data_IF_872725472467
#
_entry.id   IF_872725472467
#
_cell.length_a   1.000
_cell.length_b   1.000
_cell.length_c   1.000
_cell.angle_alpha   90.00
_cell.angle_beta   90.00
_cell.angle_gamma   90.00
#
_symmetry.space_group_name_H-M   'P 1'
#
loop_
_entity.id
_entity.type
_entity.pdbx_description
1 polymer ?
#
# COMPACT_ATOMS: atom_id res chain seq x y z
N UNK A 1 11.21 3.94 3.90
CA UNK A 1 10.70 2.68 3.70
C UNK A 1 9.10 2.32 3.64
N UNK A 2 8.50 2.95 4.72
CA UNK A 2 7.34 2.61 4.86
C UNK A 2 6.53 3.69 3.98
N UNK A 3 6.30 4.15 2.77
CA UNK A 3 6.19 5.23 1.73
C UNK A 3 6.56 4.35 0.26
N UNK A 4 7.52 3.87 0.49
CA UNK A 4 7.64 3.05 -0.58
C UNK A 4 6.74 2.02 -0.76
N UNK A 5 6.18 1.31 0.44
CA UNK A 5 5.47 0.05 0.26
C UNK A 5 3.96 0.51 0.41
N UNK A 6 3.33 1.56 0.95
CA UNK A 6 2.10 1.93 0.45
C UNK A 6 1.72 2.81 -0.54
N UNK A 7 2.67 3.82 -1.08
CA UNK A 7 2.49 4.68 -2.30
C UNK A 7 2.85 3.56 -3.37
N UNK A 8 4.43 3.29 -3.23
CA UNK A 8 5.11 1.94 -4.34
C UNK A 8 4.15 0.94 -4.63
N UNK A 9 3.48 0.20 -3.55
CA UNK A 9 2.38 -0.19 -3.54
C UNK A 9 0.95 -0.06 -4.87
N UNK A 10 0.86 0.89 -4.55
CA UNK A 10 -0.37 1.75 -4.51
C UNK A 10 -0.33 2.17 -6.32
N UNK A 11 0.80 2.65 -6.62
CA UNK A 11 1.34 2.76 -8.21
C UNK A 11 1.65 1.50 -8.74
N UNK A 12 2.02 1.00 -8.01
CA UNK A 12 2.56 -0.27 -9.15
C UNK A 12 1.55 -1.10 -9.13
N UNK A 13 1.04 -1.28 -8.11
CA UNK A 13 -0.56 -2.34 -8.95
C UNK A 13 -1.34 -1.33 -9.36
N UNK A 14 -2.02 -0.11 -9.12
CA UNK A 14 -2.18 0.42 -10.65
C UNK A 14 -2.31 0.36 -11.79
N UNK A 15 -0.83 0.26 -11.54
CA UNK A 15 -0.89 0.00 -13.70
C UNK A 15 -0.38 -0.92 -13.97
N UNK A 16 -0.06 -2.13 -12.93
CA UNK A 16 -0.21 -3.34 -13.21
C UNK A 16 -2.03 -4.11 -13.23
N UNK A 17 -2.98 -3.86 -12.57
CA UNK A 17 -4.15 -4.36 -12.49
C UNK A 17 -4.96 -4.85 -13.64
N UNK A 18 -4.79 -3.58 -15.01
CA UNK A 18 -5.59 -4.11 -15.99
C UNK A 18 -5.00 -5.14 -16.93
N UNK A 19 -3.63 -5.32 -16.54
CA UNK A 19 -2.58 -6.79 -17.60
C UNK A 19 -3.44 -7.87 -16.74
N UNK A 20 -3.07 -7.79 -15.55
CA UNK A 20 -3.73 -8.85 -14.02
C UNK A 20 -4.94 -9.41 -14.34
N UNK A 21 -5.64 -8.71 -14.45
CA UNK A 21 -7.23 -8.76 -14.91
C UNK A 21 -7.12 -9.76 -15.95
N UNK A 22 -7.05 -8.67 -17.48
CA UNK A 22 -6.94 -9.75 -18.97
C UNK A 22 -6.48 -10.85 -18.94
N UNK A 23 -5.16 -11.06 -18.12
CA UNK A 23 -4.50 -12.32 -18.33
C UNK A 23 -4.99 -13.43 -17.43
N UNK A 24 -5.11 -13.27 -16.16
CA UNK A 24 -5.68 -14.23 -15.07
C UNK A 24 -6.90 -14.29 -15.41
N UNK A 25 -7.53 -13.47 -15.50
CA UNK A 25 -8.85 -13.90 -15.67
C UNK A 25 -10.01 -13.72 -16.97
N UNK A 26 -9.57 -13.18 -18.21
CA UNK A 26 -9.57 -13.60 -19.10
C UNK A 26 -10.64 -12.18 -19.87
N UNK A 27 -10.94 -11.47 -19.15
CA UNK A 27 -11.67 -10.29 -19.08
C UNK A 27 -11.33 -9.78 -20.48
N UNK A 28 -12.56 -9.23 -20.79
CA UNK A 28 -11.79 -7.72 -22.11
C UNK A 28 -11.20 -7.00 -21.60
N UNK A 29 -10.46 -6.34 -22.38
CA UNK A 29 -9.60 -5.16 -22.37
C UNK A 29 -10.16 -4.03 -21.12
N UNK A 30 -11.15 -4.05 -22.12
CA UNK A 30 -11.97 -2.33 -21.12
C UNK A 30 -13.04 -3.07 -19.98
N UNK A 31 -13.46 -4.59 -19.52
CA UNK A 31 -13.40 -4.43 -18.16
C UNK A 31 -12.66 -4.72 -17.43
N UNK A 32 -11.94 -5.23 -17.57
CA UNK A 32 -10.07 -5.48 -17.05
C UNK A 32 -9.35 -3.82 -16.90
N UNK A 33 -9.56 -3.18 -17.54
CA UNK A 33 -9.62 -1.64 -17.26
C UNK A 33 -10.69 -0.32 -16.55
N UNK A 34 -11.68 -1.37 -16.75
CA UNK A 34 -12.50 -0.73 -15.31
C UNK A 34 -12.20 -1.61 -13.78
N UNK A 35 -12.24 -2.51 -14.07
CA UNK A 35 -11.81 -3.30 -12.78
C UNK A 35 -10.66 -2.61 -12.30
N UNK A 36 -9.50 -2.83 -13.06
CA UNK A 36 -8.73 -1.61 -12.17
C UNK A 36 -8.30 -0.27 -11.82
N UNK A 37 -9.20 0.37 -12.77
CA UNK A 37 -9.56 1.75 -12.19
C UNK A 37 -10.64 2.09 -11.08
N UNK A 38 -11.80 1.09 -10.72
CA UNK A 38 -12.51 0.85 -9.61
C UNK A 38 -11.72 0.73 -8.21
N UNK A 39 -10.24 0.15 -8.49
CA UNK A 39 -9.59 -0.13 -7.48
C UNK A 39 -8.87 0.85 -7.24
N UNK A 40 -8.10 1.80 -7.92
CA UNK A 40 -7.38 2.80 -8.21
C UNK A 40 -7.96 4.10 -7.55
N UNK A 41 -9.63 4.34 -7.77
CA UNK A 41 -10.26 5.29 -7.38
C UNK A 41 -10.37 4.68 -5.91
N UNK A 42 -10.77 3.49 -5.73
CA UNK A 42 -11.19 3.22 -4.16
C UNK A 42 -9.36 3.47 -3.25
N UNK A 43 -8.14 3.63 -3.90
CA UNK A 43 -7.37 3.69 -2.78
C UNK A 43 -6.68 5.23 -3.03
N UNK A 44 -7.38 5.95 -4.32
CA UNK A 44 -7.53 7.46 -3.89
C UNK A 44 -8.57 8.34 -3.20
N UNK A 45 -9.76 7.91 -3.14
CA UNK A 45 -10.56 8.28 -2.09
C UNK A 45 -10.33 8.12 -1.08
N UNK A 46 -9.46 7.14 -0.59
CA UNK A 46 -9.32 6.65 1.17
C UNK A 46 -8.39 7.18 1.75
N UNK A 47 -7.31 8.30 1.21
CA UNK A 47 -6.07 8.96 1.38
C UNK A 47 -6.56 9.95 2.16
N UNK A 48 -7.87 10.41 1.46
CA UNK A 48 -8.11 11.28 3.12
C UNK A 48 -8.65 11.16 4.31
N UNK A 49 -9.78 9.64 4.30
CA UNK A 49 -9.76 8.74 5.39
C UNK A 49 -8.89 8.47 6.57
N UNK A 50 -7.58 7.93 5.97
CA UNK A 50 -6.33 7.59 6.44
C UNK A 50 -5.78 8.60 6.86
N UNK A 51 -5.98 9.96 6.66
CA UNK A 51 -5.02 10.97 7.15
C UNK A 51 -6.04 11.47 8.37
N UNK A 52 -7.37 11.96 8.28
CA UNK A 52 -8.12 11.94 9.30
C UNK A 52 -8.28 11.23 10.53
N UNK A 53 -7.81 9.53 10.45
CA UNK A 53 -8.09 8.67 11.35
C UNK A 53 -6.36 8.97 12.15
N UNK A 54 -5.17 8.82 11.20
CA UNK A 54 -4.32 9.32 11.53
C UNK A 54 -4.10 10.66 12.42
N UNK A 55 -5.06 11.42 12.34
CA UNK A 55 -4.78 13.01 13.42
C UNK A 55 -5.45 12.58 14.82
N UNK A 56 -6.66 11.61 14.79
CA UNK A 56 -7.21 10.97 15.69
C UNK A 56 -6.61 10.33 16.45
N UNK A 57 -5.74 9.11 16.07
CA UNK A 57 -5.37 7.72 16.93
C UNK A 57 -4.24 7.61 16.59
N UNK A 58 -3.36 8.42 15.97
CA UNK A 58 -1.90 8.62 15.78
C UNK A 58 -1.49 8.02 14.35
N UNK A 59 -0.66 7.92 13.73
CA UNK A 59 -0.23 7.86 12.49
C UNK A 59 0.52 6.73 12.56
N UNK A 60 1.19 6.33 13.19
CA UNK A 60 2.06 5.58 13.39
C UNK A 60 0.91 4.16 14.00
N UNK A 61 0.48 4.43 14.91
CA UNK A 61 -0.85 3.39 15.11
C UNK A 61 -2.39 2.79 13.95
N UNK A 62 -2.02 3.96 13.32
CA UNK A 62 -3.05 3.37 12.12
C UNK A 62 -2.16 2.42 11.25
N UNK A 63 -1.04 3.19 10.82
CA UNK A 63 0.13 2.40 9.73
C UNK A 63 0.00 0.77 10.64
N UNK A 64 0.24 0.39 11.69
CA UNK A 64 0.59 -0.79 12.48
C UNK A 64 -0.94 -1.40 12.47
N UNK A 65 -1.62 -1.18 12.02
CA UNK A 65 -3.20 -1.92 11.65
C UNK A 65 -3.03 -2.12 10.24
N UNK A 66 -2.75 -1.27 9.26
CA UNK A 66 -2.90 -1.07 8.46
C UNK A 66 -2.16 -2.00 7.30
N UNK A 67 -0.78 -2.70 7.72
CA UNK A 67 0.38 -3.08 7.36
C UNK A 67 -0.85 -4.88 7.42
N UNK A 68 -0.91 -5.41 8.32
CA UNK A 68 -1.11 -6.31 8.49
C UNK A 68 -3.02 -6.64 7.60
N UNK A 69 -3.75 -5.60 7.13
CA UNK A 69 -4.55 -5.51 6.60
C UNK A 69 -3.97 -6.03 5.04
N UNK A 70 -3.28 -5.15 5.06
CA UNK A 70 -2.67 -5.04 3.74
C UNK A 70 -2.51 -6.55 3.00
N UNK A 71 -1.22 -6.91 4.27
CA UNK A 71 -0.78 -8.50 3.52
C UNK A 71 -1.70 -9.63 4.05
N UNK A 72 -3.05 -9.37 4.67
CA UNK A 72 -4.05 -10.63 4.52
C UNK A 72 -4.46 -10.25 2.96
N UNK A 73 -5.10 -8.73 2.30
CA UNK A 73 -5.64 -8.77 0.93
C UNK A 73 -4.61 -8.94 0.06
N UNK A 74 -3.33 -8.35 -0.07
CA UNK A 74 -2.55 -9.31 -0.97
C UNK A 74 -1.68 -10.61 -1.00
N UNK A 75 -1.96 -10.75 0.14
CA UNK A 75 -2.02 -12.31 0.68
C UNK A 75 -3.41 -13.50 -0.07
N UNK A 76 -4.44 -12.90 0.52
CA UNK A 76 -5.77 -13.24 -0.34
C UNK A 76 -5.60 -13.37 -2.28
N UNK A 77 -5.01 -11.96 -2.48
CA UNK A 77 -5.18 -11.88 -4.01
C UNK A 77 -3.73 -12.88 -4.60
N UNK A 78 -2.84 -13.31 -4.09
CA UNK A 78 -1.73 -14.41 -4.31
C UNK A 78 -2.10 -15.86 -4.46
N UNK A 79 -3.47 -15.97 -3.74
CA UNK A 79 -4.55 -17.70 -4.07
C UNK A 79 -4.67 -17.67 -5.04
N UNK A 80 -5.36 -16.47 -6.25
CA UNK A 80 -5.86 -16.27 -7.10
C UNK A 80 -7.60 -16.94 -7.41
N UNK A 81 -7.85 -16.47 -6.39
CA UNK A 81 -9.70 -16.71 -6.60
C UNK A 81 -10.15 -16.82 -7.40
N UNK A 82 -11.73 -17.03 -7.77
CA UNK A 82 -12.00 -17.04 -8.77
C UNK A 82 -12.71 -15.27 -9.00
N UNK A 83 -12.73 -14.71 -10.29
CA UNK A 83 -12.81 -13.05 -10.06
C UNK A 83 -13.07 -12.32 -8.86
N UNK A 84 -14.64 -12.19 -8.52
CA UNK A 84 -15.05 -11.56 -7.36
C UNK A 84 -14.58 -11.57 -6.03
N UNK A 85 -13.69 -12.66 -6.07
CA UNK A 85 -12.95 -12.74 -4.47
C UNK A 85 -11.81 -12.12 -4.52
N UNK A 86 -11.09 -12.38 -5.83
CA UNK A 86 -9.71 -11.68 -5.92
C UNK A 86 -9.56 -10.42 -6.25
N UNK A 87 -11.18 -9.68 -7.24
CA UNK A 87 -10.97 -7.82 -7.21
C UNK A 87 -11.67 -7.66 -5.62
N UNK A 88 -12.44 -8.20 -4.82
CA UNK A 88 -12.36 -7.45 -3.41
C UNK A 88 -11.49 -7.61 -2.81
N UNK A 89 -10.55 -8.63 -2.69
CA UNK A 89 -9.29 -8.58 -1.99
C UNK A 89 -8.50 -7.38 -2.79
N UNK A 90 -8.52 -7.33 -3.79
CA UNK A 90 -7.53 -6.24 -4.68
C UNK A 90 -7.71 -4.97 -4.37
N UNK A 91 -9.20 -4.76 -4.59
CA UNK A 91 -9.96 -3.53 -4.08
C UNK A 91 -9.56 -2.90 -2.64
N UNK A 92 -9.91 -3.99 -1.60
CA UNK A 92 -9.57 -3.64 -0.38
C UNK A 92 -8.36 -3.34 -0.25
N UNK A 93 -7.36 -4.10 -0.87
CA UNK A 93 -5.26 -4.01 -0.33
C UNK A 93 -5.11 -2.36 -0.84
N UNK A 94 -5.79 -2.04 -2.06
CA UNK A 94 -5.65 -0.73 -2.48
C UNK A 94 -7.00 0.46 -2.04
N UNK A 95 -7.49 0.35 -1.50
CA UNK A 95 -8.42 1.21 -0.37
C UNK A 95 -7.16 1.03 0.77
N UNK A 96 -6.71 0.13 1.69
CA UNK A 96 -5.93 0.19 2.45
C UNK A 96 -4.50 0.85 2.45
N UNK A 97 -4.03 0.12 1.24
CA UNK A 97 -2.75 1.24 0.63
C UNK A 97 -3.14 2.94 0.29
N UNK A 98 -4.17 3.20 -0.03
CA UNK A 98 -4.37 4.22 -0.29
C UNK A 98 -4.59 4.96 1.25
N UNK A 99 -5.07 4.47 1.97
CA UNK A 99 -5.04 5.28 3.63
C UNK A 99 -3.73 5.62 4.40
N UNK A 100 -3.09 4.51 4.08
CA UNK A 100 -1.90 4.54 4.35
C UNK A 100 -1.07 5.45 3.62
N UNK A 101 -0.86 5.69 2.45
CA UNK A 101 -0.40 7.00 2.03
C UNK A 101 -0.78 7.85 2.75
N UNK A 102 -2.55 8.42 2.96
CA UNK A 102 -2.57 9.55 3.46
C UNK A 102 -2.16 10.04 5.11
N UNK A 103 -1.86 8.71 5.56
CA UNK A 103 -1.45 8.87 7.13
C UNK A 103 0.22 8.78 7.03
N UNK A 104 1.09 9.00 6.25
CA UNK A 104 2.42 8.95 6.07
C UNK A 104 2.47 10.35 5.75
N UNK A 105 1.71 11.00 4.91
CA UNK A 105 1.86 12.57 4.34
C UNK A 105 1.44 13.37 5.46
N UNK A 106 0.31 12.74 6.50
CA UNK A 106 0.07 13.48 8.14
C UNK A 106 1.49 13.71 8.87
N UNK A 107 2.09 11.98 9.25
CA UNK A 107 3.08 11.94 9.82
C UNK A 107 4.20 12.65 9.50
N UNK A 108 4.26 13.46 8.29
CA UNK A 108 5.92 13.70 7.92
C UNK A 108 6.12 14.76 8.74
N UNK A 109 5.11 16.03 7.99
CA UNK A 109 5.00 17.24 8.49
C UNK A 109 4.99 16.91 10.06
N UNK A 110 4.31 16.48 10.48
CA UNK A 110 4.52 16.52 12.52
C UNK A 110 5.99 16.07 12.85
N UNK A 111 6.61 15.47 12.02
CA UNK A 111 7.78 14.92 12.12
C UNK A 111 9.51 15.82 12.18
N UNK A 112 9.02 16.24 11.39
CA UNK A 112 10.02 17.28 10.83
C UNK A 112 9.80 18.46 9.96
N UNK A 113 9.17 19.36 11.00
CA UNK A 113 9.05 20.63 10.64
C UNK A 113 10.04 21.36 9.89
N UNK A 114 11.15 21.25 10.50
CA UNK A 114 12.23 21.96 9.86
C UNK A 114 12.64 21.74 8.49
N UNK A 115 12.54 20.26 8.46
CA UNK A 115 12.90 19.67 7.20
C UNK A 115 11.75 19.44 6.06
N UNK A 116 11.08 19.48 6.05
CA UNK A 116 9.87 19.34 5.25
C UNK A 116 9.41 18.75 4.29
N UNK A 117 10.22 19.95 3.50
CA UNK A 117 10.72 20.24 1.88
C UNK A 117 11.85 18.77 1.80
N UNK A 118 12.67 18.50 1.92
CA UNK A 118 13.84 17.64 1.89
C UNK A 118 13.22 16.21 2.00
N UNK A 119 12.87 16.24 3.47
CA UNK A 119 12.44 15.14 3.65
C UNK A 119 11.08 14.50 3.00
N UNK A 120 9.76 15.25 2.68
CA UNK A 120 8.80 15.14 1.47
C UNK A 120 9.30 14.99 0.22
N UNK A 121 10.86 15.23 -0.39
CA UNK A 121 11.13 14.75 -1.55
C UNK A 121 11.64 13.40 -1.39
N UNK A 122 12.12 12.94 -0.60
CA UNK A 122 12.87 11.64 -0.12
C UNK A 122 12.36 10.85 -0.07
N UNK A 123 10.87 10.86 0.65
CA UNK A 123 9.75 10.36 0.92
C UNK A 123 9.05 9.99 -0.51
N UNK A 124 8.68 10.99 -1.30
CA UNK A 124 8.57 10.79 -2.94
C UNK A 124 9.17 10.03 -3.90
N UNK A 125 10.53 10.25 -3.69
CA UNK A 125 11.24 9.49 -4.55
C UNK A 125 11.23 8.07 -4.00
N UNK A 126 11.31 8.10 -2.75
CA UNK A 126 11.18 6.66 -2.09
C UNK A 126 10.16 5.71 -2.76
N UNK A 127 8.57 6.41 -2.91
CA UNK A 127 7.38 6.01 -3.50
C UNK A 127 7.29 5.89 -5.02
N UNK A 128 8.13 7.19 -5.17
CA UNK A 128 8.08 6.95 -6.94
C UNK A 128 9.38 5.06 -6.93
N UNK A 129 10.31 5.00 -6.26
CA UNK A 129 10.98 3.67 -6.82
C UNK A 129 9.92 2.58 -6.60
N UNK A 130 9.68 2.11 -5.39
CA UNK A 130 9.11 1.47 -5.05
C UNK A 130 7.13 1.22 -6.07
N UNK A 131 7.27 2.25 -6.52
CA UNK A 131 6.19 2.16 -8.05
C UNK A 131 6.34 1.60 -9.23
N UNK A 132 7.63 2.33 -9.61
CA UNK A 132 8.46 1.61 -10.45
C UNK A 132 9.28 0.19 -10.22
N UNK A 133 9.19 -0.36 -9.09
CA UNK A 133 9.90 -1.97 -9.18
C UNK A 133 8.86 -2.76 -8.94
N UNK A 134 8.03 -2.22 -8.42
CA UNK A 134 6.48 -3.56 -8.53
C UNK A 134 5.98 -3.93 -9.48
N UNK A 135 5.62 -3.08 -10.20
CA UNK A 135 4.96 -4.23 -11.88
C UNK A 135 6.36 -5.04 -12.12
N UNK A 136 7.56 -4.45 -12.27
CA UNK A 136 8.85 -5.32 -13.12
C UNK A 136 8.37 -6.36 -11.82
N UNK A 137 8.40 -6.16 -10.62
CA UNK A 137 9.13 -7.41 -10.07
C UNK A 137 7.20 -8.77 -9.73
N UNK A 138 6.48 -7.94 -10.65
CA UNK A 138 5.36 -8.46 -10.61
C UNK A 138 5.42 -9.66 -12.47
N UNK A 139 5.80 -8.93 -13.18
CA UNK A 139 6.08 -9.04 -14.17
C UNK A 139 6.62 -10.58 -14.15
N UNK A 140 7.94 -9.70 -13.95
CA UNK A 140 9.58 -10.73 -13.47
C UNK A 140 8.73 -12.12 -13.24
N UNK A 141 8.40 -12.07 -12.31
CA UNK A 141 7.82 -13.51 -11.25
C UNK A 141 6.72 -14.08 -11.94
N UNK A 142 5.94 -13.35 -12.98
CA UNK A 142 4.83 -14.47 -13.85
C UNK A 142 5.66 -14.61 -15.07
N UNK A 143 6.65 -14.11 -16.01
CA UNK A 143 7.51 -14.83 -16.47
C UNK A 143 8.40 -16.09 -16.29
N UNK A 144 8.94 -15.77 -14.64
CA UNK A 144 9.57 -16.87 -14.24
C UNK A 144 8.50 -17.92 -13.38
N UNK A 145 7.92 -17.93 -12.91
CA UNK A 145 7.05 -19.11 -12.70
C UNK A 145 5.98 -19.41 -13.10
N UNK A 146 5.50 -18.62 -14.09
CA UNK A 146 3.81 -18.31 -15.13
C UNK A 146 2.27 -18.15 -14.48
N UNK A 147 2.39 -18.05 -13.27
CA UNK A 147 1.71 -16.85 -12.30
C UNK A 147 1.98 -15.93 -11.65
N UNK A 148 0.63 -14.96 -11.16
CA UNK A 148 0.90 -14.06 -10.42
C UNK A 148 0.89 -14.11 -9.30
N UNK A 149 0.66 -15.23 -8.96
CA UNK A 149 0.63 -15.67 -7.38
C UNK A 149 1.70 -15.44 -5.99
N UNK A 150 3.09 -15.66 -6.74
CA UNK A 150 4.50 -15.60 -6.54
C UNK A 150 4.85 -14.00 -6.24
N UNK A 151 4.35 -13.25 -7.64
CA UNK A 151 4.49 -11.91 -6.91
C UNK A 151 3.75 -11.19 -6.19
N UNK A 152 2.56 -11.73 -5.83
CA UNK A 152 1.20 -11.17 -4.90
C UNK A 152 2.25 -12.11 -3.16
N UNK A 153 2.33 -13.31 -3.74
CA UNK A 153 3.34 -13.65 -2.09
C UNK A 153 4.13 -12.80 -2.13
N UNK A 154 5.45 -11.89 -2.28
CA UNK A 154 6.19 -11.83 -2.69
C UNK A 154 6.16 -10.22 -1.79
N UNK A 155 5.14 -9.66 -2.66
CA UNK A 155 4.83 -8.26 -2.19
C UNK A 155 4.20 -8.11 -0.33
N UNK A 156 3.26 -9.44 -0.64
CA UNK A 156 2.69 -9.96 1.24
C UNK A 156 4.08 -9.90 1.97
N UNK A 157 4.63 -10.57 1.62
CA UNK A 157 6.49 -10.78 2.37
C UNK A 157 6.72 -9.53 2.74
N UNK A 158 6.67 -8.76 1.95
CA UNK A 158 7.29 -7.44 2.13
C UNK A 158 6.58 -6.84 3.19
N UNK A 159 4.97 -6.48 3.10
CA UNK A 159 4.40 -6.12 4.06
C UNK A 159 5.10 -6.24 5.08
N UNK A 160 4.39 -8.06 5.47
CA UNK A 160 4.87 -8.91 7.02
C UNK A 160 5.98 -8.11 7.34
N UNK A 161 7.47 -8.70 6.35
CA UNK A 161 8.65 -7.94 7.20
C UNK A 161 8.70 -6.70 7.51
N UNK A 162 8.18 -5.71 7.04
CA UNK A 162 7.98 -4.34 7.74
C UNK A 162 7.37 -3.53 8.94
N UNK A 163 6.63 -5.24 9.18
CA UNK A 163 5.33 -4.90 10.48
C UNK A 163 6.18 -4.54 11.80
N UNK A 164 7.47 -5.39 12.13
CA UNK A 164 8.02 -5.08 13.36
C UNK A 164 8.50 -3.91 13.85
N UNK A 165 9.14 -3.61 12.34
CA UNK A 165 9.69 -1.85 12.02
C UNK A 165 8.47 -0.64 12.75
N UNK A 166 7.23 -0.91 11.89
CA UNK A 166 5.73 -0.34 12.26
C UNK A 166 6.20 -0.28 13.73
N UNK A 167 5.70 -1.31 14.40
CA UNK A 167 5.10 -1.57 15.90
C UNK A 167 6.08 -1.25 16.41
N UNK A 168 7.91 -1.02 16.74
CA UNK A 168 8.75 -0.29 17.20
C UNK A 168 8.89 0.84 17.64
N UNK A 169 8.53 1.64 16.20
CA UNK A 169 8.69 3.03 15.72
C UNK A 169 7.31 3.97 16.68
N UNK A 170 6.30 2.79 16.67
CA UNK A 170 4.70 3.03 17.22
C UNK A 170 4.67 2.65 18.25
N UNK A 171 5.56 2.35 19.37
CA UNK A 171 5.23 2.19 20.76
C UNK A 171 5.38 4.25 21.49
N UNK A 172 4.64 4.22 22.01
CA UNK A 172 4.78 5.86 22.71
C UNK A 172 6.24 5.99 23.58
N UNK A 173 6.99 6.36 22.50
CA UNK A 173 8.38 6.82 23.78
C UNK A 173 7.84 7.53 25.31
N UNK A 174 7.79 7.16 26.53
CA UNK A 174 8.03 7.41 27.81
C UNK A 174 7.99 9.15 27.80
N UNK A 175 8.88 9.33 27.02
CA UNK A 175 9.05 11.14 27.18
C UNK A 175 8.26 12.32 26.35
N UNK A 176 7.18 11.52 25.95
CA UNK A 176 6.09 12.50 24.87
C UNK A 176 5.10 12.79 26.48
N UNK A 177 4.58 12.12 27.56
CA UNK A 177 4.37 12.35 28.62
C UNK A 177 4.31 13.63 29.49
N UNK A 178 4.76 14.78 28.91
CA UNK A 178 4.93 15.82 29.90
C UNK A 178 3.53 16.80 29.63
N UNK A 179 2.84 17.14 30.30
CA UNK A 179 1.44 17.82 30.33
C UNK A 179 1.74 18.93 29.81
N UNK A 180 0.93 19.15 28.60
CA UNK A 180 0.70 20.39 27.78
C UNK A 180 -0.15 21.62 29.07
N UNK A 181 0.39 22.40 29.80
CA UNK A 181 0.09 23.24 30.51
C UNK A 181 -0.53 24.80 29.76
#
# INVERSE_FOLDING_TARGET
MLYAITFGGFVGLSSYLSIFFFDQYGLSRVEAGWAAAACALAGSFSRPVGGFIADRCGGLRVLSVLYPIIAVFTGGASLLLPFPEAFSAVFLAMACLGMGNGVIFQVVPQRFRQEIGTISGLVGAAGGLGGFLLPSVLGLFKDLSGTYATGFALFTAVCVLIMPVVVMFGRPSRENMVPRI
#
